data_IF_424500427584
#
_entry.id   IF_424500427584
#
_cell.length_a   1.000
_cell.length_b   1.000
_cell.length_c   1.000
_cell.angle_alpha   90.00
_cell.angle_beta   90.00
_cell.angle_gamma   90.00
#
_symmetry.space_group_name_H-M   'P 1'
#
loop_
_entity.id
_entity.type
_entity.pdbx_description
1 polymer ?
#
# COMPACT_ATOMS: atom_id res chain seq x y z
N UNK A 1 -0.72 -23.87 -16.47
CA UNK A 1 -0.22 -25.08 -15.77
C UNK A 1 -1.32 -25.12 -14.71
N UNK A 2 -1.03 -26.48 -14.34
CA UNK A 2 -2.21 -27.44 -13.30
C UNK A 2 -0.88 -27.71 -12.32
N UNK A 3 -1.41 -27.45 -10.76
CA UNK A 3 -0.51 -27.93 -9.70
C UNK A 3 -1.40 -28.00 -9.01
N UNK A 4 -1.23 -29.33 -8.87
CA UNK A 4 -1.34 -29.64 -7.45
C UNK A 4 -0.83 -29.33 -5.96
N UNK A 5 -1.30 -28.88 -4.65
CA UNK A 5 -0.97 -28.74 -4.09
C UNK A 5 -1.95 -28.49 -2.54
N UNK A 6 -1.57 -29.50 -1.13
CA UNK A 6 -2.55 -28.94 -0.60
C UNK A 6 -2.90 -27.71 0.04
N UNK A 7 -4.46 -27.56 0.60
CA UNK A 7 -4.45 -26.47 1.16
C UNK A 7 -5.19 -26.49 2.23
N UNK A 8 -5.20 -25.30 3.23
CA UNK A 8 -6.43 -25.25 4.14
C UNK A 8 -7.33 -25.09 3.62
N UNK A 9 -8.46 -25.57 3.79
CA UNK A 9 -10.35 -25.39 3.17
C UNK A 9 -10.77 -24.18 4.02
N UNK A 10 -10.33 -23.95 5.66
CA UNK A 10 -11.03 -23.54 5.87
C UNK A 10 -10.28 -21.77 6.09
N UNK A 11 -8.58 -21.72 5.85
CA UNK A 11 -8.25 -20.55 5.56
C UNK A 11 -8.56 -20.17 3.96
N UNK A 12 -8.97 -20.85 3.18
CA UNK A 12 -9.14 -20.38 1.97
C UNK A 12 -10.70 -20.19 1.57
N UNK A 13 -11.84 -19.99 2.71
CA UNK A 13 -13.23 -20.05 2.39
C UNK A 13 -13.20 -18.96 3.12
N UNK A 14 -12.35 -18.49 4.28
CA UNK A 14 -12.05 -17.28 4.82
C UNK A 14 -11.84 -16.25 4.05
N UNK A 15 -10.42 -16.73 3.28
CA UNK A 15 -10.33 -16.09 1.92
C UNK A 15 -11.11 -15.27 0.86
N UNK A 16 -12.14 -16.52 0.51
CA UNK A 16 -13.01 -16.78 -0.16
C UNK A 16 -14.13 -15.30 0.25
N UNK A 17 -14.80 -15.42 1.53
CA UNK A 17 -15.17 -14.49 1.67
C UNK A 17 -14.87 -12.96 2.03
N UNK A 18 -13.87 -12.82 2.54
CA UNK A 18 -13.11 -11.50 2.04
C UNK A 18 -12.64 -10.83 0.85
N UNK A 19 -11.95 -11.70 -0.14
CA UNK A 19 -11.97 -11.29 -1.35
C UNK A 19 -13.47 -11.29 -2.19
N UNK A 20 -14.75 -11.73 -1.91
CA UNK A 20 -15.98 -12.24 -2.40
C UNK A 20 -15.71 -12.54 -3.87
N UNK A 21 -15.13 -13.59 -3.86
CA UNK A 21 -14.76 -14.41 -4.96
C UNK A 21 -15.15 -15.69 -5.06
N UNK A 22 -15.80 -16.15 -6.13
CA UNK A 22 -16.79 -17.50 -6.46
C UNK A 22 -16.11 -19.23 -6.69
N UNK A 23 -14.80 -18.82 -6.83
CA UNK A 23 -14.13 -19.87 -6.93
C UNK A 23 -12.98 -20.29 -6.28
N UNK A 24 -12.41 -21.08 -5.81
CA UNK A 24 -10.96 -21.61 -5.03
C UNK A 24 -9.87 -20.91 -5.91
N UNK A 25 -9.68 -21.12 -7.65
CA UNK A 25 -8.81 -20.06 -8.20
C UNK A 25 -8.74 -19.11 -8.29
N UNK A 26 -10.16 -18.38 -8.03
CA UNK A 26 -10.27 -16.54 -8.19
C UNK A 26 -9.97 -16.16 -6.86
N UNK A 27 -9.92 -17.15 -5.66
CA UNK A 27 -9.47 -16.80 -4.42
C UNK A 27 -8.12 -17.05 -4.07
N UNK A 28 -7.15 -17.78 -4.90
CA UNK A 28 -6.05 -17.98 -4.83
C UNK A 28 -5.26 -16.63 -5.70
N UNK A 29 -5.68 -16.29 -6.62
CA UNK A 29 -5.13 -15.68 -7.82
C UNK A 29 -5.54 -13.82 -7.25
N UNK A 30 -6.51 -13.89 -6.47
CA UNK A 30 -6.65 -12.34 -5.77
C UNK A 30 -5.59 -12.17 -4.36
N UNK A 31 -5.88 -13.51 -3.84
CA UNK A 31 -4.96 -13.34 -2.90
C UNK A 31 -3.48 -13.10 -2.86
N UNK A 32 -3.33 -13.75 -4.27
CA UNK A 32 -1.00 -13.85 -5.07
C UNK A 32 -1.39 -12.15 -5.34
N UNK A 33 -2.12 -11.77 -6.12
CA UNK A 33 -2.25 -10.58 -6.40
C UNK A 33 -2.27 -9.28 -5.55
N UNK A 34 -3.25 -9.57 -4.54
CA UNK A 34 -2.85 -8.61 -3.39
C UNK A 34 -1.47 -8.74 -2.74
N UNK A 35 -0.83 -9.82 -2.55
CA UNK A 35 0.76 -9.97 -2.02
C UNK A 35 1.38 -9.08 -2.44
N UNK A 36 1.53 -9.40 -3.87
CA UNK A 36 2.45 -8.60 -4.85
C UNK A 36 2.35 -7.36 -5.08
N UNK A 37 1.23 -6.82 -4.95
CA UNK A 37 1.10 -5.31 -4.92
C UNK A 37 0.86 -4.37 -4.04
N UNK A 38 1.11 -5.57 -2.81
CA UNK A 38 1.28 -4.90 -1.63
C UNK A 38 2.92 -4.84 -1.08
N UNK A 39 3.56 -5.96 -1.66
CA UNK A 39 5.13 -5.89 -2.02
C UNK A 39 5.66 -4.72 -2.69
N UNK A 40 4.98 -4.29 -3.64
CA UNK A 40 5.11 -3.34 -5.10
C UNK A 40 5.31 -1.62 -3.86
N UNK A 41 3.83 -1.47 -3.45
CA UNK A 41 3.88 -0.45 -2.65
C UNK A 41 4.94 -0.37 -1.32
N UNK A 42 5.24 -1.26 -0.51
CA UNK A 42 6.27 -1.20 0.56
C UNK A 42 7.63 -0.90 0.03
N UNK A 43 8.12 -1.39 -1.15
CA UNK A 43 9.35 -1.35 -1.63
C UNK A 43 9.20 0.41 -2.08
N UNK A 44 8.09 0.66 -3.04
CA UNK A 44 8.17 2.14 -3.23
C UNK A 44 8.62 3.37 -1.85
N UNK A 45 7.75 2.71 -1.04
CA UNK A 45 7.81 3.41 0.35
C UNK A 45 9.56 3.21 0.73
N UNK A 46 9.76 2.26 0.84
CA UNK A 46 10.90 2.01 1.74
C UNK A 46 12.34 2.60 0.21
N UNK A 47 11.84 3.14 -1.17
CA UNK A 47 12.84 3.57 -1.67
C UNK A 47 12.72 5.34 -1.14
N UNK A 48 11.45 5.78 -1.36
CA UNK A 48 11.24 7.17 -0.90
C UNK A 48 11.75 7.63 0.94
N UNK A 49 12.44 6.43 1.25
CA UNK A 49 12.51 6.34 2.91
C UNK A 49 14.00 6.66 2.24
N UNK A 50 14.99 5.81 1.55
CA UNK A 50 16.02 5.24 1.41
C UNK A 50 16.76 6.76 0.68
N UNK A 51 15.79 7.80 0.71
CA UNK A 51 16.76 8.83 -0.36
C UNK A 51 16.68 10.13 1.18
N UNK A 52 18.24 10.18 1.37
CA UNK A 52 18.28 11.08 2.27
C UNK A 52 18.45 12.39 1.45
N UNK A 53 17.21 12.98 1.85
CA UNK A 53 17.14 14.40 1.42
C UNK A 53 16.73 14.92 1.93
N UNK A 54 17.39 16.46 2.40
CA UNK A 54 16.98 17.64 3.54
C UNK A 54 15.83 18.21 2.69
N UNK A 55 14.58 17.97 3.57
CA UNK A 55 13.32 18.90 3.34
C UNK A 55 13.29 19.68 3.79
N UNK A 56 13.96 20.26 5.04
CA UNK A 56 13.78 20.89 5.54
C UNK A 56 13.87 22.51 5.04
N UNK A 57 14.28 22.65 3.43
CA UNK A 57 14.39 23.69 2.74
C UNK A 57 13.21 23.98 2.10
N UNK A 58 12.04 23.31 2.08
CA UNK A 58 10.63 23.58 1.52
C UNK A 58 10.16 23.97 2.16
N UNK A 59 10.60 24.43 3.35
CA UNK A 59 9.95 25.26 4.70
C UNK A 59 10.41 26.40 4.86
N UNK A 60 11.49 26.46 4.37
CA UNK A 60 12.07 28.11 4.64
C UNK A 60 11.62 29.30 3.41
N UNK A 61 10.79 28.47 1.97
CA UNK A 61 10.02 28.82 1.31
C UNK A 61 8.57 29.01 1.28
N UNK A 62 7.97 29.23 2.85
CA UNK A 62 7.07 29.45 3.41
C UNK A 62 6.84 31.12 3.16
N UNK A 63 5.71 31.10 1.79
CA UNK A 63 5.45 32.41 1.40
C UNK A 63 4.28 32.81 2.20
N UNK A 64 4.04 32.29 3.19
CA UNK A 64 2.28 32.83 3.84
C UNK A 64 2.99 34.66 4.38
N UNK A 65 2.03 35.02 4.14
CA UNK A 65 2.58 36.53 4.44
C UNK A 65 2.11 36.78 6.00
N UNK A 66 3.34 37.64 6.50
CA UNK A 66 3.22 38.04 7.53
C UNK A 66 2.59 38.76 7.57
N UNK A 67 1.53 39.47 7.51
CA UNK A 67 0.47 40.44 7.23
C UNK A 67 -0.93 40.68 7.84
N UNK A 68 -0.99 40.20 8.73
CA UNK A 68 -2.52 40.96 9.87
C UNK A 68 -2.08 40.76 11.35
N UNK A 69 -1.34 41.65 11.05
CA UNK A 69 -0.36 41.88 12.76
C UNK A 69 0.25 43.57 13.01
N UNK A 70 -1.03 44.37 12.67
CA UNK A 70 -1.08 46.23 13.21
C UNK A 70 -1.86 46.72 12.35
N UNK A 71 -2.83 46.83 12.86
CA UNK A 71 -4.05 48.01 12.69
C UNK A 71 -4.78 47.78 13.42
N UNK A 72 -4.77 48.40 14.77
CA UNK A 72 -5.41 48.65 15.80
C UNK A 72 -5.44 50.19 15.89
#
# INVERSE_FOLDING_TARGET
MKTVIDLDDELLERARRELGTKSKKDTIHAALRMVAERGERMEAIRELLSIDRDWTGLLADDKTPDGERDAA
#
